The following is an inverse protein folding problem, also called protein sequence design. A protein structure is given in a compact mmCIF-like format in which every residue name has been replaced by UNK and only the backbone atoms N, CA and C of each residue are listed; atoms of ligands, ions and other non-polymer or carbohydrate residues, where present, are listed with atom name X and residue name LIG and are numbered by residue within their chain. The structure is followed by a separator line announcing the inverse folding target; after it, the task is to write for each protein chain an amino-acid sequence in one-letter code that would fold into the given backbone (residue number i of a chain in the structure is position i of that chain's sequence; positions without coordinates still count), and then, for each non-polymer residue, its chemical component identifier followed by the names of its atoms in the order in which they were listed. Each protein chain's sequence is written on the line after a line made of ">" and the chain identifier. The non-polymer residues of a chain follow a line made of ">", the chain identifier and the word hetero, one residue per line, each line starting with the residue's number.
data_IF_502501142694
#
_entry.id   IF_502501142694
#
_cell.length_a   1.000
_cell.length_b   1.000
_cell.length_c   1.000
_cell.angle_alpha   90.00
_cell.angle_beta   90.00
_cell.angle_gamma   90.00
#
_symmetry.space_group_name_H-M   'P 1'
#
loop_
_entity.id
_entity.type
_entity.pdbx_description
1 polymer ?
#
# COMPACT_ATOMS: atom_id res chain seq x y z
N UNK A 1 6.63 3.21 -13.56
CA UNK A 1 5.08 3.19 -13.43
C UNK A 1 4.74 2.69 -12.38
N UNK A 2 3.42 3.71 -11.78
CA UNK A 2 3.68 3.29 -10.00
C UNK A 2 3.10 2.04 -10.37
N UNK A 3 2.83 1.33 -9.05
CA UNK A 3 2.17 -0.46 -8.40
C UNK A 3 1.08 0.18 -8.40
N UNK A 4 -0.18 -0.58 -8.53
CA UNK A 4 -1.89 -0.49 -8.31
C UNK A 4 -1.95 -1.20 -7.02
N UNK A 5 -2.16 -0.78 -5.79
CA UNK A 5 -2.59 -1.63 -4.26
C UNK A 5 -3.85 -1.26 -4.00
N UNK A 6 -4.91 -2.37 -4.21
CA UNK A 6 -5.96 -3.13 -4.01
C UNK A 6 -6.29 -3.54 -2.80
N UNK A 7 -7.37 -2.44 -2.00
CA UNK A 7 -7.83 -2.93 -0.64
C UNK A 7 -8.88 -4.21 -0.79
N UNK A 8 -8.64 -4.64 0.18
CA UNK A 8 -9.73 -5.49 0.14
C UNK A 8 -11.05 -5.30 1.55
N UNK A 9 -11.86 -5.81 2.02
CA UNK A 9 -12.15 -5.63 3.23
C UNK A 9 -11.36 -6.10 4.47
N UNK A 10 -10.05 -7.07 4.51
CA UNK A 10 -9.23 -7.10 5.39
C UNK A 10 -8.14 -6.47 5.50
N UNK A 11 -7.88 -5.46 4.42
CA UNK A 11 -6.75 -4.65 4.25
C UNK A 11 -7.44 -2.96 4.13
N UNK A 12 -8.65 -2.88 4.67
CA UNK A 12 -9.36 -1.56 5.05
C UNK A 12 -8.54 -0.60 6.44
N UNK A 13 -8.25 -0.84 7.03
CA UNK A 13 -7.33 -0.54 7.86
C UNK A 13 -5.72 -1.16 7.17
N UNK A 14 -4.72 -0.73 6.58
CA UNK A 14 -3.87 -0.78 6.28
C UNK A 14 -2.76 -0.89 7.11
N UNK A 15 -2.16 -0.29 8.50
CA UNK A 15 -1.71 -0.66 9.26
C UNK A 15 -1.68 -1.84 10.03
N UNK A 16 -3.13 -1.76 10.64
CA UNK A 16 -3.58 -2.97 11.15
C UNK A 16 -3.29 -4.11 10.43
N UNK A 17 -3.69 -4.41 9.22
CA UNK A 17 -3.80 -5.19 8.35
C UNK A 17 -2.15 -5.87 8.44
N UNK A 18 -1.48 -5.13 7.87
CA UNK A 18 -0.28 -4.68 7.42
C UNK A 18 0.80 -5.38 9.05
N UNK A 19 0.66 -5.23 10.26
CA UNK A 19 1.01 -5.56 11.50
C UNK A 19 0.90 -6.72 11.67
N UNK A 20 -0.72 -6.92 11.45
CA UNK A 20 -1.36 -8.68 11.75
C UNK A 20 -0.55 -9.53 10.76
N UNK A 21 -0.23 -8.74 9.12
CA UNK A 21 0.65 -10.28 8.62
C UNK A 21 1.69 -10.56 8.85
N UNK A 22 2.66 -9.29 9.53
CA UNK A 22 4.15 -9.35 10.04
C UNK A 22 4.30 -10.37 11.38
N UNK A 23 3.26 -10.34 12.12
CA UNK A 23 3.11 -10.78 13.40
C UNK A 23 2.61 -12.37 13.14
N UNK A 24 2.08 -12.65 12.37
CA UNK A 24 1.24 -14.47 11.60
C UNK A 24 2.31 -14.99 10.73
N UNK A 25 3.24 -14.22 10.07
CA UNK A 25 4.29 -14.65 9.18
C UNK A 25 5.46 -15.43 10.01
N UNK A 26 4.97 -16.93 10.16
CA UNK A 26 6.09 -17.68 10.40
C UNK A 26 6.93 -18.73 9.75
N UNK A 27 6.56 -18.61 8.63
CA UNK A 27 7.65 -19.30 7.76
C UNK A 27 8.74 -18.27 7.17
N UNK A 28 9.90 -19.21 7.57
CA UNK A 28 11.56 -18.36 7.17
C UNK A 28 12.13 -19.61 6.16
N UNK A 29 12.21 -18.93 5.28
CA UNK A 29 12.89 -19.65 3.74
C UNK A 29 12.59 -18.65 2.11
N UNK A 30 13.24 -19.64 1.49
CA UNK A 30 13.71 -18.77 0.32
C UNK A 30 12.25 -18.71 -0.83
N UNK A 31 11.18 -19.17 -0.15
CA UNK A 31 9.70 -19.44 -0.97
C UNK A 31 10.06 -21.04 -1.86
N UNK A 32 8.85 -20.93 -2.44
CA UNK A 32 8.95 -22.10 -4.09
C UNK A 32 7.99 -21.77 -4.48
N UNK A 33 8.45 -22.37 -5.98
CA UNK A 33 7.73 -22.09 -7.47
C UNK A 33 6.54 -23.23 -7.11
N UNK A 34 5.16 -23.54 -7.85
CA UNK A 34 4.63 -24.27 -8.49
C UNK A 34 5.31 -25.25 -9.27
N UNK A 35 4.69 -26.81 -9.37
CA UNK A 35 5.30 -27.36 -9.52
C UNK A 35 6.02 -27.95 -11.17
N UNK A 36 5.18 -27.05 -11.93
CA UNK A 36 4.98 -27.05 -13.27
C UNK A 36 5.06 -25.90 -13.94
N UNK A 37 6.15 -25.49 -14.44
CA UNK A 37 6.73 -24.02 -14.69
C UNK A 37 6.21 -23.94 -16.38
N UNK A 38 5.01 -22.89 -16.13
CA UNK A 38 4.58 -22.39 -17.79
C UNK A 38 4.15 -21.25 -17.64
N UNK A 39 3.34 -20.59 -18.91
CA UNK A 39 2.74 -19.29 -18.75
C UNK A 39 2.69 -18.55 -17.71
N UNK A 40 2.17 -19.20 -16.65
CA UNK A 40 1.51 -18.40 -15.33
C UNK A 40 2.15 -19.21 -14.31
N UNK A 41 3.42 -18.77 -14.12
CA UNK A 41 4.15 -19.28 -12.89
C UNK A 41 3.47 -18.64 -11.39
N UNK A 42 4.04 -18.84 -10.42
CA UNK A 42 3.54 -18.54 -9.24
C UNK A 42 4.76 -18.92 -8.01
N UNK A 43 5.15 -17.96 -7.61
CA UNK A 43 6.26 -17.83 -6.29
C UNK A 43 5.47 -17.61 -5.18
N UNK A 44 5.64 -17.96 -4.19
CA UNK A 44 4.67 -18.31 -2.67
C UNK A 44 5.69 -18.59 -1.44
N UNK A 45 4.92 -17.99 -0.57
CA UNK A 45 6.29 -17.94 0.61
C UNK A 45 4.89 -18.12 1.58
N UNK A 46 5.26 -18.89 2.84
CA UNK A 46 4.05 -19.02 4.00
C UNK A 46 3.56 -20.52 4.73
N UNK A 47 3.19 -20.57 5.50
CA UNK A 47 2.92 -21.37 6.29
C UNK A 47 1.27 -22.06 5.75
N UNK A 48 1.84 -23.86 4.88
CA UNK A 48 0.76 -24.17 4.62
C UNK A 48 -0.38 -25.12 5.42
N UNK A 49 -2.05 -24.73 4.62
CA UNK A 49 -3.08 -25.52 5.60
C UNK A 49 -2.82 -27.40 5.57
N UNK A 50 -2.74 -27.66 6.61
CA UNK A 50 -2.79 -29.09 6.37
C UNK A 50 -4.33 -29.58 7.01
N UNK A 51 -4.77 -30.81 6.24
CA UNK A 51 -6.22 -31.33 6.47
C UNK A 51 -7.03 -30.58 5.90
N UNK A 52 -7.05 -29.61 5.30
CA UNK A 52 -8.12 -28.75 4.49
C UNK A 52 -8.62 -27.64 6.25
N UNK A 53 -7.66 -27.25 6.98
CA UNK A 53 -8.27 -26.49 8.32
C UNK A 53 -7.58 -25.45 8.12
N UNK A 54 -7.78 -24.26 8.23
CA UNK A 54 -7.54 -22.67 8.26
C UNK A 54 -6.11 -22.65 9.33
N UNK A 55 -5.20 -22.01 9.01
CA UNK A 55 -3.85 -22.01 10.06
C UNK A 55 -4.13 -20.51 10.56
N UNK A 56 -4.46 -19.58 9.89
CA UNK A 56 -4.64 -18.34 9.83
C UNK A 56 -3.30 -17.27 10.00
N UNK A 57 -2.70 -18.38 9.73
CA UNK A 57 -1.22 -17.99 8.75
C UNK A 57 -0.96 -16.91 7.92
N UNK A 58 -0.03 -16.46 7.84
CA UNK A 58 0.47 -15.20 6.86
C UNK A 58 1.48 -15.86 5.59
N UNK A 59 1.05 -15.69 4.64
CA UNK A 59 1.38 -15.65 3.28
C UNK A 59 1.55 -14.98 2.19
N UNK A 60 2.36 -15.37 1.29
CA UNK A 60 2.47 -14.17 0.02
C UNK A 60 2.22 -15.78 -1.49
N UNK A 61 2.07 -15.07 -2.26
CA UNK A 61 1.57 -15.53 -3.87
C UNK A 61 2.02 -14.17 -4.68
N UNK A 62 3.29 -14.41 -5.91
CA UNK A 62 3.44 -13.48 -6.78
C UNK A 62 3.39 -14.86 -7.73
N UNK A 63 2.93 -13.61 -8.92
CA UNK A 63 2.15 -14.93 -10.00
C UNK A 63 2.40 -13.68 -11.12
N UNK A 64 3.23 -14.31 -12.26
CA UNK A 64 3.48 -13.55 -13.57
C UNK A 64 3.28 -15.15 -14.77
N UNK A 65 4.12 -14.26 -15.78
CA UNK A 65 4.30 -14.51 -17.05
C UNK A 65 5.77 -15.26 -17.09
N UNK A 66 5.77 -16.90 -17.18
CA UNK A 66 7.61 -17.17 -17.60
C UNK A 66 8.47 -16.81 -16.38
N UNK A 67 7.86 -16.40 -15.38
CA UNK A 67 8.15 -16.13 -14.21
C UNK A 67 8.67 -16.43 -12.91
N UNK A 68 10.52 -16.38 -12.76
CA UNK A 68 11.52 -16.85 -12.47
C UNK A 68 12.15 -16.23 -11.23
N UNK A 69 12.44 -16.90 -10.39
CA UNK A 69 13.34 -16.14 -9.44
C UNK A 69 13.92 -16.58 -8.46
N UNK A 70 15.48 -16.74 -8.47
CA UNK A 70 16.63 -17.14 -7.87
C UNK A 70 16.82 -15.71 -7.06
N UNK A 71 17.70 -15.60 -5.85
CA UNK A 71 18.12 -14.36 -5.41
C UNK A 71 19.00 -13.64 -6.33
N UNK A 72 18.62 -12.13 -6.50
CA UNK A 72 19.59 -11.69 -7.59
C UNK A 72 19.24 -11.69 -9.13
N UNK A 73 18.35 -12.64 -9.21
CA UNK A 73 18.19 -13.06 -10.87
C UNK A 73 16.83 -13.40 -11.27
N UNK A 74 16.13 -12.21 -11.73
CA UNK A 74 14.10 -12.39 -12.05
C UNK A 74 14.50 -12.54 -13.46
N UNK A 75 13.51 -13.45 -14.22
CA UNK A 75 13.26 -13.49 -15.29
C UNK A 75 11.71 -13.80 -15.61
N UNK A 76 11.36 -12.92 -16.85
CA UNK A 76 10.24 -12.91 -16.86
C UNK A 76 9.34 -11.87 -16.70
N UNK A 77 7.87 -11.22 -16.65
CA UNK A 77 7.25 -10.59 -15.66
C UNK A 77 6.68 -10.76 -14.39
N UNK A 78 6.24 -9.99 -13.31
CA UNK A 78 5.04 -10.31 -12.65
C UNK A 78 3.72 -9.10 -12.72
N UNK A 79 2.71 -9.86 -12.66
CA UNK A 79 1.71 -9.67 -13.03
C UNK A 79 1.20 -9.00 -11.58
N UNK A 80 0.82 -9.98 -10.26
CA UNK A 80 0.76 -9.40 -9.35
C UNK A 80 1.41 -10.15 -8.08
N UNK A 81 1.82 -9.54 -7.12
CA UNK A 81 1.81 -10.20 -5.74
C UNK A 81 0.64 -9.41 -4.45
N UNK A 82 0.04 -10.93 -4.20
CA UNK A 82 -0.60 -10.63 -3.11
C UNK A 82 -0.59 -11.15 -1.64
N UNK A 83 -0.28 -10.20 -1.01
CA UNK A 83 -0.42 -10.61 0.57
C UNK A 83 -2.10 -11.23 1.32
N UNK A 84 -1.92 -12.22 2.18
CA UNK A 84 -2.91 -13.15 2.14
C UNK A 84 -2.65 -14.06 3.48
N UNK A 85 -3.57 -15.15 3.89
CA UNK A 85 -3.25 -16.08 4.69
C UNK A 85 -3.53 -17.15 4.55
N UNK A 86 -3.55 -18.39 5.19
CA UNK A 86 -4.47 -19.44 4.91
C UNK A 86 -3.97 -20.29 3.00
N UNK A 87 -2.08 -20.56 3.12
CA UNK A 87 -1.82 -20.52 2.18
C UNK A 87 -2.15 -22.07 1.88
N UNK A 88 -3.00 -22.78 0.76
CA UNK A 88 -3.15 -23.65 0.39
C UNK A 88 -2.90 -24.47 -1.03
N UNK A 89 -2.10 -26.16 -1.36
CA UNK A 89 -2.45 -26.11 -2.74
C UNK A 89 -3.10 -26.66 -3.34
N UNK A 90 -3.78 -26.13 -5.10
CA UNK A 90 -5.20 -26.91 -5.54
C UNK A 90 -4.30 -28.00 -6.62
N UNK A 91 -4.22 -29.42 -6.21
CA UNK A 91 -3.54 -30.30 -7.27
C UNK A 91 -4.13 -30.33 -8.61
N UNK A 92 -5.43 -29.77 -8.75
CA UNK A 92 -6.37 -30.21 -10.15
C UNK A 92 -5.98 -29.19 -10.85
N UNK A 93 -5.07 -27.71 -10.43
CA UNK A 93 -4.27 -26.85 -11.53
C UNK A 93 -3.07 -26.70 -11.45
N UNK A 94 -2.50 -27.19 -10.19
CA UNK A 94 -0.67 -26.94 -10.03
C UNK A 94 -1.26 -25.34 -9.58
N UNK A 95 -1.52 -24.92 -8.36
CA UNK A 95 -1.49 -23.52 -8.34
C UNK A 95 -1.77 -23.40 -6.92
N UNK A 96 -1.17 -22.37 -6.37
CA UNK A 96 -1.45 -22.12 -5.13
C UNK A 96 -2.27 -21.11 -4.93
N UNK A 97 -3.16 -20.93 -3.95
CA UNK A 97 -3.94 -20.25 -3.00
C UNK A 97 -3.80 -19.75 -1.69
N UNK A 98 -4.74 -18.91 -1.32
CA UNK A 98 -4.95 -18.33 -0.03
C UNK A 98 -6.37 -17.18 0.23
N UNK A 99 -6.14 -16.76 1.36
CA UNK A 99 -7.58 -16.11 1.33
C UNK A 99 -6.63 -15.03 0.91
N UNK A 100 -7.10 -13.44 0.12
CA UNK A 100 -6.32 -12.41 -0.44
C UNK A 100 -6.70 -11.36 0.98
N UNK A 101 -5.98 -10.97 1.40
CA UNK A 101 -5.91 -9.40 2.10
C UNK A 101 -5.63 -8.51 1.18
N UNK A 102 -4.28 -8.46 0.62
CA UNK A 102 -3.82 -6.94 -0.12
C UNK A 102 -3.26 -7.39 -1.59
N UNK A 103 -3.59 -6.87 -2.42
CA UNK A 103 -3.25 -7.02 -3.93
C UNK A 103 -2.71 -5.87 -4.64
N UNK A 104 -1.33 -6.41 -4.82
CA UNK A 104 -0.49 -5.30 -5.69
C UNK A 104 -0.14 -5.41 -7.11
N UNK A 105 -0.62 -4.75 -8.08
CA UNK A 105 -0.79 -4.87 -9.06
C UNK A 105 1.00 -4.23 -10.12
N UNK A 106 1.43 -4.88 -10.99
CA UNK A 106 3.00 -4.21 -11.23
C UNK A 106 2.17 -3.73 -12.63
N UNK A 107 1.78 -3.80 -13.10
CA UNK A 107 1.31 -2.71 -14.72
C UNK A 107 2.04 -2.61 -15.41
N UNK A 108 3.72 -3.49 -15.45
CA UNK A 108 4.82 -3.37 -16.49
C UNK A 108 6.05 -2.93 -15.57
N UNK A 109 5.84 -2.61 -14.23
CA UNK A 109 6.12 -2.00 -13.26
C UNK A 109 8.03 -2.40 -13.10
N UNK A 110 9.60 -1.71 -12.63
CA UNK A 110 10.40 -2.53 -13.48
C UNK A 110 10.64 -3.57 -11.95
N UNK A 111 11.34 -4.54 -12.37
CA UNK A 111 11.70 -5.62 -11.58
C UNK A 111 13.19 -5.85 -11.07
N UNK A 112 13.14 -4.20 -10.03
CA UNK A 112 14.44 -4.09 -9.74
C UNK A 112 15.46 -4.65 -8.32
N UNK A 113 16.66 -4.22 -8.30
CA UNK A 113 16.66 -4.84 -6.89
C UNK A 113 16.07 -4.78 -5.21
N UNK A 114 15.28 -3.56 -5.82
CA UNK A 114 14.73 -3.37 -4.46
C UNK A 114 13.34 -4.19 -4.56
N UNK A 115 13.21 -4.95 -5.65
CA UNK A 115 11.84 -6.16 -6.11
C UNK A 115 12.32 -7.00 -5.19
N UNK A 116 13.86 -7.16 -5.71
CA UNK A 116 14.35 -8.76 -5.33
C UNK A 116 15.20 -8.72 -3.63
N UNK A 117 15.00 -7.68 -3.08
CA UNK A 117 15.28 -7.46 -1.47
C UNK A 117 13.90 -7.60 -1.06
N UNK A 118 12.99 -7.45 -1.53
CA UNK A 118 11.53 -7.15 -1.26
C UNK A 118 10.97 -8.70 -1.19
N UNK A 119 11.27 -9.37 -2.23
CA UNK A 119 10.42 -11.13 -2.09
C UNK A 119 11.59 -11.62 -1.16
N UNK A 120 12.70 -11.50 -0.96
CA UNK A 120 13.93 -11.90 0.09
C UNK A 120 13.20 -11.99 1.52
N UNK A 121 12.97 -10.34 1.63
CA UNK A 121 12.82 -9.89 3.13
C UNK A 121 11.46 -10.47 3.66
N UNK A 122 10.28 -10.49 2.45
CA UNK A 122 8.88 -11.11 2.75
C UNK A 122 8.97 -12.23 3.34
N UNK A 123 9.88 -13.22 2.62
CA UNK A 123 10.23 -14.59 3.00
C UNK A 123 10.76 -15.38 3.49
N UNK A 124 12.31 -14.84 4.03
CA UNK A 124 13.10 -14.90 5.34
C UNK A 124 12.99 -14.51 6.09
N UNK A 125 12.66 -12.90 6.34
CA UNK A 125 12.62 -12.33 7.85
C UNK A 125 10.67 -12.19 8.41
N UNK A 126 10.03 -12.10 6.98
CA UNK A 126 8.60 -11.54 7.55
C UNK A 126 8.62 -10.54 7.62
N UNK A 127 9.00 -9.75 6.73
CA UNK A 127 9.05 -8.15 6.92
C UNK A 127 8.93 -7.74 5.66
N UNK A 128 8.29 -6.33 6.06
CA UNK A 128 7.64 -5.48 5.04
C UNK A 128 8.90 -4.24 4.84
N UNK A 129 9.59 -4.24 5.22
CA UNK A 129 10.77 -3.31 4.26
C UNK A 129 11.24 -2.98 3.27
N UNK A 130 11.47 -4.19 2.91
CA UNK A 130 11.88 -4.19 1.55
C UNK A 130 10.75 -3.88 0.53
N UNK A 131 9.68 -4.26 0.87
CA UNK A 131 8.09 -4.11 0.00
C UNK A 131 8.30 -2.66 0.30
N UNK A 132 8.26 -1.71 1.40
CA UNK A 132 8.51 -0.32 1.58
C UNK A 132 9.17 0.24 0.59
N UNK A 133 10.50 -0.41 0.53
CA UNK A 133 12.18 0.45 -0.51
C UNK A 133 11.14 0.28 -1.67
N UNK A 134 10.58 -1.11 -2.09
CA UNK A 134 10.06 -1.08 -3.85
C UNK A 134 9.23 -0.06 -4.10
N UNK A 135 8.04 0.14 -3.31
CA UNK A 135 6.81 1.27 -3.14
C UNK A 135 7.23 2.69 -3.14
N UNK A 136 8.21 3.03 -2.71
CA UNK A 136 9.33 4.45 -2.56
C UNK A 136 10.05 4.20 -3.71
N UNK A 137 10.59 3.42 -4.79
CA UNK A 137 10.70 3.40 -5.95
C UNK A 137 10.11 3.63 -7.13
N UNK A 138 9.28 2.97 -7.16
CA UNK A 138 8.07 2.96 -8.40
C UNK A 138 6.85 3.98 -7.98
N UNK A 139 6.97 4.22 -6.84
CA UNK A 139 5.07 4.92 -5.99
C UNK A 139 4.14 4.07 -6.50
N UNK A 140 2.96 4.58 -5.74
CA UNK A 140 1.58 3.79 -5.27
C UNK A 140 0.50 4.43 -6.45
N UNK A 141 -0.39 3.52 -6.91
CA UNK A 141 -1.60 3.86 -7.24
C UNK A 141 -2.44 3.18 -6.02
N UNK A 142 -3.15 3.73 -5.35
CA UNK A 142 -4.17 3.05 -3.88
C UNK A 142 -5.34 3.69 -3.92
N UNK A 143 -5.92 2.55 -4.59
CA UNK A 143 -7.39 2.26 -4.24
C UNK A 143 -8.17 1.65 -2.98
N UNK A 144 -9.19 2.22 -2.34
CA UNK A 144 -9.56 1.95 -1.14
C UNK A 144 -10.84 1.31 -0.89
N UNK A 145 -11.52 0.95 -0.57
CA UNK A 145 -12.80 -0.21 -0.14
C UNK A 145 -13.88 1.06 -0.80
N UNK A 146 -15.39 0.45 -0.51
CA UNK A 146 -16.64 1.33 -0.15
C UNK A 146 -17.40 2.07 1.20
N UNK A 147 -16.09 1.63 1.77
CA UNK A 147 -16.61 1.71 3.67
C UNK A 147 -14.89 2.55 4.01
N UNK A 148 -15.25 2.97 5.35
CA UNK A 148 -14.12 3.42 5.74
C UNK A 148 -12.74 2.64 6.10
N UNK A 149 -11.56 3.43 5.43
CA UNK A 149 -10.42 2.91 5.38
C UNK A 149 -9.18 4.12 5.70
N UNK A 150 -8.23 2.57 6.12
CA UNK A 150 -7.09 3.73 6.45
C UNK A 150 -6.03 3.55 5.90
N UNK A 151 -5.44 4.55 4.81
CA UNK A 151 -4.92 4.23 4.14
C UNK A 151 -3.15 4.81 4.50
N UNK A 152 -1.93 4.45 3.98
CA UNK A 152 -0.47 4.54 4.28
C UNK A 152 0.22 5.20 2.78
N UNK A 153 0.67 6.58 3.18
CA UNK A 153 2.00 7.23 2.42
C UNK A 153 2.93 6.17 2.46
N UNK A 154 3.84 5.62 1.22
CA UNK A 154 5.23 5.62 1.69
C UNK A 154 5.84 6.67 0.43
N UNK A 155 7.41 6.23 0.81
CA UNK A 155 7.95 6.88 -0.28
C UNK A 155 7.95 7.15 -1.81
N UNK A 156 7.99 7.52 -2.24
CA UNK A 156 8.09 7.82 -4.00
C UNK A 156 6.59 8.39 -4.41
N UNK A 157 6.46 8.40 -5.45
CA UNK A 157 4.88 9.59 -5.71
C UNK A 157 4.01 8.74 -5.71
N UNK A 158 2.74 9.15 -4.81
CA UNK A 158 1.62 7.92 -4.68
C UNK A 158 0.56 8.84 -5.35
N UNK A 159 -0.43 7.91 -5.31
CA UNK A 159 -2.27 8.63 -5.94
C UNK A 159 -3.07 7.88 -4.58
N UNK A 160 -4.07 8.56 -4.23
CA UNK A 160 -4.79 8.03 -3.83
C UNK A 160 -6.28 8.20 -3.91
N UNK A 161 -7.33 7.28 -4.05
CA UNK A 161 -8.37 7.19 -3.78
C UNK A 161 -8.93 6.56 -2.49
N UNK A 162 -9.44 6.85 -2.22
CA UNK A 162 -10.75 6.78 -0.70
C UNK A 162 -11.70 5.84 -1.04
N UNK A 163 -12.73 6.51 -2.25
CA UNK A 163 -13.84 5.64 -2.76
C UNK A 163 -15.09 6.31 -1.99
N UNK A 164 -15.85 5.70 -1.30
CA UNK A 164 -16.93 5.84 -0.21
C UNK A 164 -16.17 5.66 1.16
N UNK A 165 -16.81 6.63 2.02
CA UNK A 165 -16.58 6.06 3.78
C UNK A 165 -15.99 7.26 4.33
N UNK A 166 -15.47 7.47 5.57
CA UNK A 166 -14.57 8.29 6.09
C UNK A 166 -13.18 7.95 6.41
N UNK A 167 -12.23 8.24 5.51
CA UNK A 167 -11.09 7.87 4.89
C UNK A 167 -10.24 8.54 5.28
N UNK A 168 -9.44 7.54 6.90
CA UNK A 168 -7.52 8.20 7.03
C UNK A 168 -6.98 7.89 6.23
N UNK A 169 -5.89 9.29 6.08
CA UNK A 169 -4.83 9.37 5.10
C UNK A 169 -3.66 9.24 5.82
N UNK A 170 -3.07 8.82 6.09
CA UNK A 170 -1.66 8.68 7.15
C UNK A 170 -0.07 8.78 6.32
N UNK A 171 0.15 9.88 6.45
CA UNK A 171 1.10 10.38 6.37
C UNK A 171 2.59 10.29 7.08
N UNK A 172 3.93 10.19 6.98
CA UNK A 172 4.94 10.22 7.89
C UNK A 172 6.15 10.50 6.95
N UNK A 173 7.10 11.47 7.77
CA UNK A 173 8.10 12.18 6.80
C UNK A 173 8.76 10.89 5.47
N UNK A 174 8.89 11.94 4.37
CA UNK A 174 9.66 11.29 3.15
C UNK A 174 8.52 11.11 2.05
N UNK A 175 7.05 11.42 1.78
CA UNK A 175 6.23 11.22 0.92
C UNK A 175 6.23 11.40 -0.32
N UNK A 176 7.13 12.27 -0.85
CA UNK A 176 8.01 12.49 -2.15
C UNK A 176 6.59 14.05 -2.72
N UNK A 177 6.01 13.34 -3.79
CA UNK A 177 5.05 14.06 -4.34
C UNK A 177 3.73 13.10 -4.49
N UNK A 178 2.80 13.29 -3.53
CA UNK A 178 1.66 12.89 -3.43
C UNK A 178 0.35 13.75 -4.05
N UNK A 179 -0.48 12.79 -4.33
CA UNK A 179 -1.97 13.24 -4.94
C UNK A 179 -3.27 12.30 -4.13
N UNK A 180 -3.86 13.45 -3.63
CA UNK A 180 -5.64 12.85 -3.25
C UNK A 180 -6.37 13.15 -4.47
N UNK A 181 -6.87 12.41 -5.11
CA UNK A 181 -8.05 12.52 -5.80
C UNK A 181 -9.33 12.61 -5.69
N UNK A 182 -9.60 12.43 -4.32
CA UNK A 182 -11.28 11.84 -3.94
C UNK A 182 -11.46 12.81 -2.58
N UNK A 183 -10.70 13.57 -1.89
CA UNK A 183 -11.09 13.64 -0.38
C UNK A 183 -11.99 14.55 -0.60
N UNK A 184 -13.06 14.13 0.91
CA UNK A 184 -14.11 14.64 1.15
C UNK A 184 -14.01 14.97 2.23
N UNK A 185 -14.94 16.58 2.92
CA UNK A 185 -15.06 16.57 4.09
C UNK A 185 -16.21 17.71 3.94
N UNK A 186 -17.18 17.05 3.47
CA UNK A 186 -18.44 17.78 3.54
C UNK A 186 -19.51 16.24 4.00
N UNK A 187 -20.69 17.00 5.00
CA UNK A 187 -21.15 15.89 5.11
C UNK A 187 -21.87 14.69 5.03
N UNK A 188 -21.26 13.56 5.43
CA UNK A 188 -21.39 11.78 4.99
C UNK A 188 -20.43 11.72 4.41
N UNK A 189 -19.17 12.22 3.97
CA UNK A 189 -18.07 11.77 3.58
C UNK A 189 -16.73 12.74 4.30
N UNK A 190 -16.24 12.15 5.65
CA UNK A 190 -15.94 12.50 6.16
C UNK A 190 -13.90 12.17 6.48
N UNK A 191 -13.48 12.54 5.39
CA UNK A 191 -11.84 12.52 5.46
C UNK A 191 -10.65 12.65 5.89
N UNK A 192 -9.68 11.98 6.54
CA UNK A 192 -8.99 12.63 7.51
C UNK A 192 -7.42 12.50 6.70
N UNK A 193 -6.81 13.67 6.87
CA UNK A 193 -5.44 14.14 6.61
C UNK A 193 -4.32 13.46 7.69
N UNK A 194 -3.83 12.38 8.17
CA UNK A 194 -2.95 12.06 9.59
C UNK A 194 -1.59 12.58 9.17
N UNK A 195 -1.56 13.61 9.52
CA UNK A 195 0.15 14.26 9.51
C UNK A 195 0.96 14.29 10.52
N UNK A 196 0.45 13.22 11.84
CA UNK A 196 0.62 13.09 13.16
C UNK A 196 2.68 12.66 12.77
N UNK A 197 2.25 11.80 11.88
CA UNK A 197 4.13 10.99 11.31
C UNK A 197 4.95 12.57 10.35
N UNK A 198 4.32 13.75 10.61
CA UNK A 198 5.09 14.39 9.87
C UNK A 198 6.44 15.56 10.30
N UNK A 199 6.98 15.44 10.78
CA UNK A 199 7.96 16.26 12.01
C UNK A 199 8.22 17.75 11.58
N UNK A 200 7.99 18.10 10.44
CA UNK A 200 8.61 19.34 9.85
C UNK A 200 7.13 20.46 9.93
N UNK A 201 6.25 19.66 10.38
CA UNK A 201 4.60 20.40 10.54
C UNK A 201 4.08 20.56 11.92
N UNK A 202 4.11 21.84 12.42
CA UNK A 202 4.64 21.33 14.28
C UNK A 202 3.38 21.97 14.61
N UNK A 203 2.42 22.12 13.93
CA UNK A 203 0.57 22.36 14.52
C UNK A 203 0.04 23.13 13.12
N UNK A 204 -1.36 22.74 13.39
CA UNK A 204 -2.33 23.63 12.87
C UNK A 204 -1.96 25.05 12.15
N UNK A 205 -1.39 25.62 12.94
CA UNK A 205 -0.90 27.18 12.76
C UNK A 205 0.41 27.34 11.59
N UNK A 206 1.34 26.16 11.96
CA UNK A 206 2.21 25.91 10.69
C UNK A 206 1.99 25.54 9.75
N UNK A 207 1.15 24.28 9.74
CA UNK A 207 0.52 23.86 8.49
C UNK A 207 -0.39 24.77 7.60
N UNK A 208 -0.71 25.84 8.43
CA UNK A 208 -1.94 26.57 7.76
C UNK A 208 -0.56 28.02 7.17
N UNK A 209 -0.05 28.48 7.44
CA UNK A 209 0.89 29.71 7.08
C UNK A 209 2.29 29.20 6.49
N UNK A 210 2.94 28.31 7.17
CA UNK A 210 4.02 27.52 6.38
C UNK A 210 3.94 26.48 5.61
N UNK A 211 3.01 25.78 5.45
CA UNK A 211 3.09 24.33 4.50
C UNK A 211 2.10 24.04 4.09
N UNK A 212 1.12 25.60 3.62
CA UNK A 212 -0.06 25.51 2.97
C UNK A 212 -0.19 26.35 1.79
N UNK A 213 -0.53 26.16 0.49
CA UNK A 213 -1.38 27.29 -0.14
C UNK A 213 -2.52 27.77 0.10
N UNK A 214 -3.10 27.75 0.89
CA UNK A 214 -4.46 28.42 1.40
C UNK A 214 -5.04 29.21 1.01
N UNK A 215 -4.56 30.24 0.91
CA UNK A 215 -4.50 31.29 0.06
C UNK A 215 -5.22 31.22 -1.39
N UNK A 216 -4.84 30.31 -1.98
CA UNK A 216 -5.05 30.23 -3.50
C UNK A 216 -6.52 29.45 -3.58
N UNK A 217 -7.23 29.82 -4.92
CA UNK A 217 -8.51 29.88 -5.04
C UNK A 217 -8.69 28.77 -6.42
N UNK A 218 -7.41 27.79 -6.37
CA UNK A 218 -7.44 26.82 -7.79
C UNK A 218 -8.20 25.70 -7.86
N UNK A 219 -8.72 25.20 -6.48
CA UNK A 219 -9.62 24.29 -5.98
C UNK A 219 -9.19 22.84 -6.16
N UNK A 220 -7.56 23.29 -5.71
CA UNK A 220 -6.53 22.52 -5.03
C UNK A 220 -5.87 22.83 -4.17
N UNK A 221 -5.80 22.46 -2.92
CA UNK A 221 -4.62 22.38 -1.69
C UNK A 221 -3.42 21.63 -1.68
N UNK A 222 -2.73 22.39 -1.83
CA UNK A 222 -1.09 21.89 -1.82
C UNK A 222 -0.61 22.08 -0.61
N UNK A 223 -0.33 21.14 0.32
CA UNK A 223 0.61 21.15 1.43
C UNK A 223 1.76 20.47 0.99
N UNK A 224 3.20 21.11 1.40
CA UNK A 224 4.48 21.00 0.90
C UNK A 224 5.30 21.35 2.28
N UNK A 225 6.36 20.39 2.43
CA UNK A 225 7.30 20.25 3.06
C UNK A 225 8.67 19.94 2.74
N UNK A 226 9.67 20.83 2.34
CA UNK A 226 10.77 21.03 1.91
C UNK A 226 10.25 20.48 0.46
N UNK A 227 10.81 19.65 -0.23
CA UNK A 227 10.51 19.02 -1.70
C UNK A 227 9.26 18.07 -1.69
N UNK A 228 9.13 17.57 -0.44
CA UNK A 228 7.47 16.66 -0.61
C UNK A 228 6.69 17.71 -0.71
N UNK A 229 5.42 16.86 -1.49
CA UNK A 229 3.90 18.12 -1.64
C UNK A 229 2.93 16.80 -1.20
N UNK A 230 1.97 17.31 -1.18
CA UNK A 230 0.59 16.74 -0.95
C UNK A 230 -0.49 17.74 -1.72
N UNK A 231 -0.70 16.71 -3.16
CA UNK A 231 -1.94 17.74 -3.34
C UNK A 231 -3.78 16.93 -3.17
N UNK A 232 -4.52 18.03 -2.51
CA UNK A 232 -5.68 17.12 -2.57
C UNK A 232 -6.67 17.96 -3.55
N UNK A 233 -6.99 17.19 -4.70
CA UNK A 233 -8.43 17.41 -5.73
C UNK A 233 -9.48 17.87 -4.64
N UNK A 234 -10.18 19.01 -5.32
CA UNK A 234 -11.65 19.14 -5.03
C UNK A 234 -11.57 20.37 -4.05
N UNK A 235 -10.89 20.83 -3.34
CA UNK A 235 -10.44 21.63 -2.15
C UNK A 235 -9.97 23.26 -2.52
N UNK A 236 -10.48 24.11 -2.48
CA UNK A 236 -10.46 25.73 -2.52
C UNK A 236 -9.06 25.60 -1.16
N UNK A 237 -8.24 26.10 -1.21
CA UNK A 237 -7.64 26.89 0.16
C UNK A 237 -8.05 27.71 1.37
N UNK A 238 -9.00 28.15 1.19
CA UNK A 238 -10.18 29.17 1.93
C UNK A 238 -10.63 28.26 2.60
N UNK A 239 -10.58 27.27 2.46
CA UNK A 239 -11.61 26.05 2.89
C UNK A 239 -10.92 25.33 4.64
N UNK A 240 -9.78 25.82 4.70
CA UNK A 240 -8.54 24.74 5.10
C UNK A 240 -9.02 25.45 6.77
N UNK A 241 -9.37 26.82 7.03
CA UNK A 241 -10.24 26.61 8.75
C UNK A 241 -11.07 25.96 8.87
N UNK A 242 -12.19 25.63 8.11
CA UNK A 242 -13.27 24.94 8.74
C UNK A 242 -12.51 23.23 8.24
N UNK A 243 -11.51 22.99 7.56
CA UNK A 243 -11.22 21.25 7.84
C UNK A 243 -9.99 21.38 8.81
N UNK A 244 -9.98 22.21 9.50
CA UNK A 244 -8.89 22.34 10.90
C UNK A 244 -10.04 22.07 11.78
N UNK A 245 -10.98 23.15 12.37
CA UNK A 245 -11.97 23.08 13.05
C UNK A 245 -12.85 21.93 13.31
N UNK A 246 -13.30 21.07 12.10
CA UNK A 246 -14.19 20.15 11.88
C UNK A 246 -13.42 18.81 11.70
N UNK A 247 -12.16 18.75 12.19
CA UNK A 247 -10.97 17.27 12.37
C UNK A 247 -10.72 16.62 11.35
N UNK A 248 -10.65 17.67 9.95
CA UNK A 248 -10.35 16.78 8.95
C UNK A 248 -8.74 16.93 8.96
N UNK A 249 -7.86 17.33 9.65
CA UNK A 249 -6.36 17.36 9.77
C UNK A 249 -5.93 16.92 11.10
N UNK A 250 -4.89 15.82 11.26
CA UNK A 250 -4.49 15.85 12.31
C UNK A 250 -3.15 16.04 11.98
N UNK A 251 -2.92 17.00 13.15
CA UNK A 251 -1.29 16.99 13.45
C UNK A 251 -0.60 17.63 14.90
#
# INVERSE_FOLDING_TARGET
>A
MALTVTYSEASSNLPAYLDNWIDNFEYRGAGNFNAVKNTTDQWYAGTRIVGGVDNDKSSIIVSGDDFSYTPGVIDGTVTNLTLGSNLAYVSSTDLWVQDPGLSIGFSGATLTPAFDAAITDLSQNGSLNGLYGYFAEQGTIQTGTAGDDVMLSFGGNDSFTGGLGNDTLVFADGWANDVVLDFHAAAGDFDVLDLQGVTNISNYVDLFFNHSNWWDNSNVLTITDGANSIQLDGYVGTDMLGLILDGHFTV
#
